data_IF_440309744469
#
_entry.id   IF_440309744469
#
_cell.length_a   1.000
_cell.length_b   1.000
_cell.length_c   1.000
_cell.angle_alpha   90.00
_cell.angle_beta   90.00
_cell.angle_gamma   90.00
#
_symmetry.space_group_name_H-M   'P 1'
#
loop_
_entity.id
_entity.type
_entity.pdbx_description
1 polymer ?
#
# COMPACT_ATOMS: atom_id res chain seq x y z
N UNK A 1 21.43 2.45 6.27
CA UNK A 1 20.47 3.22 6.11
C UNK A 1 18.97 2.22 5.79
N UNK A 2 18.15 2.86 6.79
CA UNK A 2 16.57 1.79 6.61
C UNK A 2 16.07 1.95 5.42
N UNK A 3 15.25 0.72 4.80
CA UNK A 3 14.45 0.63 3.71
C UNK A 3 13.14 1.04 4.17
N UNK A 4 12.67 1.52 2.79
CA UNK A 4 11.27 1.50 3.44
C UNK A 4 10.99 0.71 2.83
N UNK A 5 9.36 0.42 3.63
CA UNK A 5 8.74 -1.24 3.60
C UNK A 5 7.38 -0.70 2.45
N UNK A 6 7.20 -1.60 1.41
CA UNK A 6 6.22 -1.18 0.79
C UNK A 6 5.78 -3.05 1.14
N UNK A 7 4.08 -3.17 0.47
CA UNK A 7 3.26 -3.96 0.60
C UNK A 7 2.46 -3.85 -0.88
N UNK A 8 2.42 -5.14 -1.58
CA UNK A 8 1.68 -4.98 -2.87
C UNK A 8 0.90 -6.03 -2.29
N UNK A 9 -0.29 -5.56 -2.42
CA UNK A 9 -1.60 -6.75 -1.91
C UNK A 9 -2.67 -7.07 -2.98
N UNK A 10 -2.48 -6.48 -3.77
CA UNK A 10 -3.64 -6.78 -5.15
C UNK A 10 -2.51 -6.85 -6.77
N UNK A 11 -2.84 -7.84 -7.83
CA UNK A 11 -2.14 -8.37 -8.78
C UNK A 11 -1.85 -7.26 -9.32
N UNK A 12 -0.46 -6.71 -10.00
CA UNK A 12 -0.22 -5.72 -11.03
C UNK A 12 0.71 -6.49 -12.03
N UNK A 13 1.44 -5.75 -12.96
CA UNK A 13 2.57 -6.45 -13.78
C UNK A 13 3.39 -6.77 -13.14
N UNK A 14 3.56 -8.16 -13.73
CA UNK A 14 5.13 -8.19 -13.57
C UNK A 14 6.43 -7.84 -13.25
N UNK A 15 6.37 -6.64 -14.36
CA UNK A 15 7.26 -5.50 -14.50
C UNK A 15 7.23 -4.28 -13.74
N UNK A 16 5.87 -4.30 -12.79
CA UNK A 16 5.85 -3.49 -12.06
C UNK A 16 6.25 -3.94 -10.72
N UNK A 17 6.31 -5.24 -10.24
CA UNK A 17 6.84 -5.74 -8.96
C UNK A 17 8.71 -5.48 -9.52
N UNK A 18 8.88 -6.10 -11.02
CA UNK A 18 10.26 -6.17 -10.71
C UNK A 18 11.25 -4.98 -10.35
N UNK A 19 10.48 -3.50 -11.14
CA UNK A 19 10.88 -2.38 -11.15
C UNK A 19 10.59 -1.80 -9.55
N UNK A 20 9.70 -2.29 -8.81
CA UNK A 20 9.98 -2.13 -7.11
C UNK A 20 11.35 -2.60 -6.53
N UNK A 21 11.22 -4.50 -6.91
CA UNK A 21 12.34 -5.04 -6.36
C UNK A 21 13.32 -4.32 -6.68
N UNK A 22 13.80 -4.24 -7.89
CA UNK A 22 15.19 -3.51 -8.19
C UNK A 22 15.15 -1.70 -7.77
N UNK A 23 14.61 -1.50 -6.96
CA UNK A 23 15.05 -0.18 -6.03
C UNK A 23 15.79 -0.83 -4.67
N UNK A 24 17.23 -0.03 -4.73
CA UNK A 24 17.82 -0.62 -3.53
C UNK A 24 17.45 0.16 -1.88
N UNK A 25 16.89 1.16 -2.60
CA UNK A 25 16.08 1.67 -1.24
C UNK A 25 14.80 1.03 -0.78
N UNK A 26 14.11 -0.15 -1.41
CA UNK A 26 12.74 -0.69 -0.57
C UNK A 26 13.19 -2.06 -0.56
N UNK A 27 12.34 -2.26 0.56
CA UNK A 27 11.59 -3.78 0.77
C UNK A 27 10.32 -4.08 0.34
N UNK A 28 10.08 -5.25 -0.67
CA UNK A 28 9.06 -4.85 -0.92
C UNK A 28 8.65 -6.33 -0.81
N UNK A 29 7.33 -6.25 -0.44
CA UNK A 29 6.84 -7.64 0.35
C UNK A 29 5.70 -8.31 -1.01
N UNK A 30 5.27 -8.58 -1.70
CA UNK A 30 4.00 -9.10 -2.53
C UNK A 30 3.09 -10.43 -1.40
N UNK A 31 2.49 -10.00 -1.20
CA UNK A 31 0.92 -10.76 -0.69
C UNK A 31 -0.21 -10.44 -1.44
N UNK A 32 -0.59 -11.24 -2.61
CA UNK A 32 -1.72 -10.96 -3.50
C UNK A 32 -2.89 -11.67 -2.97
N UNK A 33 -3.81 -11.01 -2.36
CA UNK A 33 -5.14 -11.96 -2.23
C UNK A 33 -4.95 -11.87 -0.88
N UNK A 34 -4.14 -11.01 0.12
CA UNK A 34 -4.49 -11.23 1.70
C UNK A 34 -5.65 -10.97 2.16
N UNK A 35 -5.85 -11.72 3.02
CA UNK A 35 -7.39 -11.00 3.70
C UNK A 35 -7.46 -9.66 4.66
N UNK A 36 -8.20 -9.43 4.50
CA UNK A 36 -8.20 -7.63 5.18
C UNK A 36 -7.40 -7.84 6.93
N UNK A 37 -8.00 -8.97 7.18
CA UNK A 37 -7.94 -8.97 8.85
C UNK A 37 -6.36 -9.03 9.25
N UNK A 38 -5.99 -9.68 8.69
CA UNK A 38 -4.68 -10.01 8.40
C UNK A 38 -3.58 -8.60 7.97
N UNK A 39 -3.99 -8.08 6.61
CA UNK A 39 -3.74 -7.07 6.29
C UNK A 39 -3.17 -5.89 7.38
N UNK A 40 -4.79 -5.56 7.89
CA UNK A 40 -4.84 -4.49 8.98
C UNK A 40 -3.93 -4.90 9.93
N UNK A 41 -3.87 -6.33 10.22
CA UNK A 41 -2.82 -6.34 11.59
C UNK A 41 -1.19 -5.72 11.11
N UNK A 42 -0.54 -6.30 10.10
CA UNK A 42 0.47 -6.10 9.34
C UNK A 42 1.17 -4.46 8.58
N UNK A 43 0.17 -3.81 8.46
CA UNK A 43 -0.09 -2.98 7.34
C UNK A 43 1.09 -2.01 8.28
N UNK A 44 0.93 -1.79 9.76
CA UNK A 44 1.12 -0.50 10.10
C UNK A 44 2.80 -0.79 10.70
N UNK A 45 3.59 -1.63 9.47
CA UNK A 45 4.81 -1.97 9.51
C UNK A 45 5.50 -1.14 8.46
N UNK A 46 4.69 -0.81 7.46
CA UNK A 46 5.04 -0.66 6.22
C UNK A 46 4.54 0.79 5.84
N UNK A 47 5.71 2.00 5.52
CA UNK A 47 5.62 2.87 4.28
C UNK A 47 4.63 3.28 3.16
N UNK A 48 4.77 2.15 2.68
CA UNK A 48 3.69 2.35 1.55
C UNK A 48 3.04 1.11 1.21
N UNK A 49 1.75 1.37 0.73
CA UNK A 49 1.28 0.09 -0.06
C UNK A 49 0.77 0.51 -1.73
N UNK A 50 0.84 -0.66 -1.88
CA UNK A 50 0.22 -0.61 -3.37
C UNK A 50 -1.36 -1.62 -3.73
N UNK A 51 -2.48 -0.62 -4.39
CA UNK A 51 -3.57 -1.63 -4.16
C UNK A 51 -3.65 -1.17 -5.77
N UNK A 52 -4.79 -2.24 -6.37
CA UNK A 52 -5.52 -1.93 -7.43
C UNK A 52 -7.11 -1.70 -6.61
N UNK A 53 -8.35 -2.36 -7.63
CA UNK A 53 -9.55 -1.61 -7.17
C UNK A 53 -10.43 -1.86 -5.59
N UNK A 54 -9.81 -3.61 -5.71
CA UNK A 54 -10.43 -4.44 -4.53
C UNK A 54 -10.29 -3.74 -2.89
N UNK A 55 -9.21 -3.72 -2.55
CA UNK A 55 -8.53 -3.17 -0.96
C UNK A 55 -9.07 -1.76 -1.07
N UNK A 56 -9.46 -1.66 0.00
CA UNK A 56 -10.72 -0.48 0.15
C UNK A 56 -9.80 0.34 1.21
N UNK A 57 -9.08 1.40 1.06
CA UNK A 57 -7.93 3.04 1.66
C UNK A 57 -8.86 3.53 2.54
N UNK A 58 -9.56 3.37 3.28
CA UNK A 58 -10.57 4.03 4.00
C UNK A 58 -10.14 4.30 5.10
N UNK A 59 -10.89 5.28 6.37
CA UNK A 59 -10.49 5.34 7.84
C UNK A 59 -9.75 4.13 8.36
N UNK A 60 -11.25 3.02 8.06
CA UNK A 60 -10.34 1.86 9.00
C UNK A 60 -9.00 1.66 9.10
N UNK A 61 -8.73 1.59 7.31
CA UNK A 61 -7.41 1.09 6.89
C UNK A 61 -6.34 2.38 7.30
N UNK A 62 -6.43 3.54 7.41
CA UNK A 62 -5.77 4.18 7.61
C UNK A 62 -5.50 4.19 9.19
N UNK A 63 -6.71 3.98 10.37
CA UNK A 63 -5.96 3.99 11.30
C UNK A 63 -5.21 2.73 12.20
N UNK A 64 -5.30 1.64 10.92
CA UNK A 64 -4.32 0.25 11.39
C UNK A 64 -2.78 0.60 10.74
N UNK A 65 -3.16 1.82 9.26
CA UNK A 65 -1.20 1.96 8.52
C UNK A 65 -0.99 2.95 9.56
N UNK A 66 -0.47 3.02 10.62
CA UNK A 66 0.49 4.01 11.49
C UNK A 66 1.81 4.54 10.86
N UNK A 67 2.56 3.69 10.03
CA UNK A 67 3.49 4.49 9.35
C UNK A 67 3.63 4.99 7.88
N UNK A 68 1.94 4.70 7.44
CA UNK A 68 2.29 4.77 5.94
C UNK A 68 2.20 6.56 5.47
N UNK A 69 2.69 6.36 4.34
CA UNK A 69 3.27 7.63 4.14
C UNK A 69 3.11 7.98 2.61
N UNK A 70 2.91 6.72 1.62
CA UNK A 70 1.99 6.36 0.15
C UNK A 70 1.34 5.60 0.15
N UNK A 71 0.30 5.88 -0.80
CA UNK A 71 -0.60 4.96 -1.48
C UNK A 71 -0.64 4.99 -3.19
N UNK A 72 0.02 3.74 -3.43
CA UNK A 72 0.06 3.71 -4.96
C UNK A 72 -1.22 2.67 -5.62
N UNK A 73 -1.79 3.07 -6.73
CA UNK A 73 -2.73 2.44 -7.31
C UNK A 73 -2.46 1.87 -8.75
N UNK A 74 -2.21 0.91 -8.79
CA UNK A 74 -1.91 0.94 -10.65
C UNK A 74 -3.97 0.10 -11.17
N UNK A 75 -4.17 1.01 -11.91
CA UNK A 75 -4.99 1.19 -12.81
C UNK A 75 -5.78 2.62 -13.10
N UNK A 76 -7.27 2.73 -13.15
CA UNK A 76 -7.64 3.98 -13.58
C UNK A 76 -8.66 4.53 -12.19
N UNK A 77 -8.88 5.82 -11.92
CA UNK A 77 -9.75 6.10 -10.88
C UNK A 77 -9.26 6.06 -9.69
N UNK A 78 -10.19 6.43 -8.36
CA UNK A 78 -9.45 6.40 -6.89
C UNK A 78 -10.55 6.44 -6.36
N UNK A 79 -11.79 5.29 -6.45
CA UNK A 79 -12.77 4.88 -6.12
C UNK A 79 -12.76 4.36 -4.49
N UNK A 80 -11.73 3.19 -4.70
CA UNK A 80 -11.71 2.68 -3.39
C UNK A 80 -10.15 3.03 -2.40
N UNK A 81 -9.79 4.76 -2.68
CA UNK A 81 -9.42 5.23 -1.58
C UNK A 81 -10.15 6.78 -0.87
N UNK A 82 -9.89 6.39 0.10
CA UNK A 82 -10.66 7.56 0.70
C UNK A 82 -9.03 9.41 0.65
N UNK A 83 -9.56 9.90 0.26
CA UNK A 83 -8.21 10.61 -0.54
C UNK A 83 -8.61 12.03 0.61
N UNK A 84 -9.58 12.45 1.66
CA UNK A 84 -9.57 13.74 1.80
C UNK A 84 -9.13 12.79 3.83
N UNK A 85 -9.11 11.34 3.62
CA UNK A 85 -8.53 10.38 4.46
C UNK A 85 -7.25 10.71 4.87
N UNK A 86 -6.79 10.46 3.29
CA UNK A 86 -5.02 10.54 3.41
C UNK A 86 -4.23 11.99 3.49
N UNK A 87 -5.51 12.24 2.85
CA UNK A 87 -4.69 13.99 3.08
C UNK A 87 -4.62 14.88 4.49
N UNK A 88 -5.37 14.63 4.93
CA UNK A 88 -5.79 14.80 6.61
C UNK A 88 -3.98 14.59 7.48
N UNK A 89 -3.84 13.46 6.87
CA UNK A 89 -2.38 12.11 7.25
C UNK A 89 -1.62 12.72 6.92
N UNK A 90 -1.68 13.28 6.20
CA UNK A 90 -0.21 13.74 5.00
C UNK A 90 0.26 12.79 4.10
N UNK A 91 -0.86 11.86 3.98
CA UNK A 91 -0.63 10.47 3.06
C UNK A 91 -0.66 10.99 1.66
N UNK A 92 0.37 10.61 0.54
CA UNK A 92 0.28 10.98 -0.65
C UNK A 92 0.09 10.06 -1.34
#
# INVERSE_FOLDING_TARGET
>A
MDKKKVIVVERISDKGVEMLKAQPDLEVDVKFDIPREELLKIVGDYDAIIVRSVTKVNEEFYKAAKNLKVVGRAGNGVDNIDIEGATKRGII
#
